data_IF_736235607703
#
_entry.id   IF_736235607703
#
_cell.length_a   1.000
_cell.length_b   1.000
_cell.length_c   1.000
_cell.angle_alpha   90.00
_cell.angle_beta   90.00
_cell.angle_gamma   90.00
#
_symmetry.space_group_name_H-M   'P 1'
#
loop_
_entity.id
_entity.type
_entity.pdbx_description
1 polymer ?
#
# COMPACT_ATOMS: atom_id res chain seq x y z
N UNK A 1 55.10 -0.75 36.38
CA UNK A 1 54.47 0.45 36.58
C UNK A 1 53.94 1.09 34.58
N UNK A 2 52.35 0.72 34.37
CA UNK A 2 52.52 1.14 33.10
C UNK A 2 52.17 2.80 32.67
N UNK A 3 52.74 3.19 32.06
CA UNK A 3 52.91 5.17 31.69
C UNK A 3 51.13 5.76 31.76
N UNK A 4 51.08 6.81 32.10
CA UNK A 4 49.88 7.40 31.95
C UNK A 4 49.87 7.61 30.45
N UNK A 5 50.37 8.09 29.50
CA UNK A 5 50.33 7.97 27.98
C UNK A 5 49.80 6.40 27.45
N UNK A 6 50.15 5.48 27.87
CA UNK A 6 49.56 4.11 27.55
C UNK A 6 47.85 3.91 28.03
N UNK A 7 47.69 4.41 28.97
CA UNK A 7 46.11 3.97 29.34
C UNK A 7 45.74 5.39 28.08
N UNK A 8 45.76 6.63 27.76
CA UNK A 8 45.46 7.31 26.80
C UNK A 8 45.67 6.71 25.68
N UNK A 9 46.26 6.12 25.06
CA UNK A 9 46.07 5.52 23.99
C UNK A 9 45.19 4.32 23.88
N UNK A 10 45.19 3.70 24.70
CA UNK A 10 44.16 2.76 24.54
C UNK A 10 42.78 3.06 24.76
N UNK A 11 42.49 4.33 25.21
CA UNK A 11 40.92 4.73 25.15
C UNK A 11 40.68 5.36 23.95
N UNK A 12 41.82 5.97 23.00
CA UNK A 12 41.65 6.51 22.19
C UNK A 12 41.47 5.34 20.93
N UNK A 13 41.97 4.63 21.37
CA UNK A 13 41.74 3.37 19.99
C UNK A 13 40.73 2.23 20.31
N UNK A 14 40.37 2.39 21.60
CA UNK A 14 38.95 1.96 21.86
C UNK A 14 37.65 2.78 21.08
N UNK A 15 37.85 4.18 21.74
CA UNK A 15 37.17 5.22 21.02
C UNK A 15 36.91 5.00 19.19
N UNK A 16 38.04 4.63 18.57
CA UNK A 16 38.03 4.34 16.95
C UNK A 16 37.43 3.27 16.88
N UNK A 17 37.60 2.29 17.58
CA UNK A 17 36.93 0.90 17.12
C UNK A 17 35.56 1.15 17.75
N UNK A 18 35.33 1.47 17.88
CA UNK A 18 33.39 1.69 18.76
C UNK A 18 33.00 3.03 17.20
N UNK A 19 33.97 3.95 16.79
CA UNK A 19 33.16 4.65 15.96
C UNK A 19 33.27 3.78 14.41
N UNK A 20 34.21 2.95 14.04
CA UNK A 20 34.71 1.87 13.20
C UNK A 20 33.23 1.42 12.98
N UNK A 21 32.92 0.52 14.02
CA UNK A 21 31.90 -0.48 13.95
C UNK A 21 30.47 0.43 14.02
N UNK A 22 30.12 1.52 14.66
CA UNK A 22 29.32 2.42 14.26
C UNK A 22 28.59 2.72 12.73
N UNK A 23 30.14 2.72 12.10
CA UNK A 23 29.95 3.43 10.77
C UNK A 23 29.70 2.28 9.54
N UNK A 24 30.05 0.79 9.75
CA UNK A 24 29.72 -0.36 9.46
C UNK A 24 28.49 -0.76 9.56
N UNK A 25 27.68 -0.81 10.95
CA UNK A 25 26.62 -0.50 11.21
C UNK A 25 25.26 0.35 10.50
N UNK A 26 25.71 1.50 10.25
CA UNK A 26 25.18 2.82 9.26
C UNK A 26 25.06 2.37 8.05
N UNK A 27 26.19 2.49 7.47
CA UNK A 27 26.59 1.52 5.70
C UNK A 27 25.49 0.11 5.65
N UNK A 28 25.30 -0.64 6.64
CA UNK A 28 24.54 -1.49 6.62
C UNK A 28 22.83 -1.15 6.06
N UNK A 29 22.92 -0.37 7.68
CA UNK A 29 21.29 -0.20 7.79
C UNK A 29 21.34 0.83 6.07
N UNK A 30 22.06 1.60 5.97
CA UNK A 30 22.04 2.41 4.50
C UNK A 30 21.58 1.44 3.71
N UNK A 31 22.19 0.31 3.26
CA UNK A 31 22.48 -0.37 2.08
C UNK A 31 20.50 -1.30 1.93
N UNK A 32 20.60 -1.62 3.52
CA UNK A 32 18.89 -2.35 3.40
C UNK A 32 17.77 -1.35 3.45
N UNK A 33 17.95 0.13 3.58
CA UNK A 33 16.74 1.22 3.73
C UNK A 33 16.73 1.19 1.90
N UNK A 34 17.99 1.42 0.99
CA UNK A 34 18.26 1.58 -0.29
C UNK A 34 17.36 0.56 -0.80
N UNK A 35 17.39 -0.97 -0.77
CA UNK A 35 16.87 -1.92 -1.00
C UNK A 35 15.65 -1.90 -0.80
N UNK A 36 15.26 -1.66 0.26
CA UNK A 36 13.52 -1.78 0.70
C UNK A 36 12.95 -0.84 -0.19
N UNK A 37 13.65 0.89 0.00
CA UNK A 37 12.93 1.92 -1.39
C UNK A 37 13.13 1.10 -2.45
N UNK A 38 13.96 0.60 -3.38
CA UNK A 38 13.18 -0.08 -4.55
C UNK A 38 12.50 -1.02 -4.89
N UNK A 39 12.49 -2.00 -4.17
CA UNK A 39 11.11 -2.09 -3.99
C UNK A 39 10.45 -2.24 -3.63
N UNK A 40 9.77 -0.90 -2.81
CA UNK A 40 8.52 -0.07 -3.01
C UNK A 40 8.39 0.52 -4.40
N UNK A 41 9.29 0.95 -4.89
CA UNK A 41 9.09 1.80 -5.95
C UNK A 41 8.89 0.77 -6.98
N UNK A 42 9.05 -0.22 -6.95
CA UNK A 42 8.59 -1.16 -8.02
C UNK A 42 7.27 -1.91 -8.00
N UNK A 43 6.82 -1.89 -6.57
CA UNK A 43 5.74 -2.73 -6.27
C UNK A 43 4.45 -1.70 -6.57
N UNK A 44 5.00 0.10 -6.11
CA UNK A 44 4.31 1.20 -6.79
C UNK A 44 3.78 1.19 -8.45
N UNK A 45 5.05 0.89 -8.94
CA UNK A 45 4.86 1.03 -10.20
C UNK A 45 4.09 -0.28 -10.67
N UNK A 46 3.88 -1.22 -10.36
CA UNK A 46 2.98 -2.50 -10.90
C UNK A 46 1.92 -2.22 -10.65
N UNK A 47 1.89 -1.76 -9.53
CA UNK A 47 0.21 -1.36 -8.98
C UNK A 47 -0.36 -0.26 -9.60
N UNK A 48 0.12 0.71 -10.29
CA UNK A 48 -0.39 1.64 -10.90
C UNK A 48 -0.86 1.29 -12.38
N UNK A 49 0.32 0.71 -12.57
CA UNK A 49 0.57 0.05 -14.09
C UNK A 49 -0.78 -1.42 -14.23
N UNK A 50 -1.80 -2.02 -13.10
CA UNK A 50 -2.78 -2.73 -13.01
C UNK A 50 -3.84 -2.10 -13.04
N UNK A 51 -4.07 -0.92 -12.06
CA UNK A 51 -5.03 0.49 -12.34
C UNK A 51 -5.15 0.97 -13.52
N UNK A 52 -3.83 1.09 -14.40
CA UNK A 52 -4.00 1.57 -15.83
C UNK A 52 -4.84 0.55 -16.26
N UNK A 53 -4.31 -0.78 -16.77
CA UNK A 53 -4.70 -1.66 -17.10
C UNK A 53 -6.14 -2.06 -17.36
N UNK A 54 -6.81 -1.07 -16.04
CA UNK A 54 -8.62 -1.77 -15.73
C UNK A 54 -8.54 -0.60 -16.32
N UNK A 55 -8.44 0.48 -16.87
CA UNK A 55 -9.02 1.66 -17.60
C UNK A 55 -9.16 2.88 -16.40
N UNK A 56 -8.26 2.56 -15.70
CA UNK A 56 -8.44 3.94 -14.05
C UNK A 56 -7.14 4.92 -14.32
N UNK A 57 -7.40 5.93 -13.94
CA UNK A 57 -5.91 6.65 -13.60
C UNK A 57 -5.40 6.60 -11.48
N UNK A 58 -4.66 5.71 -11.13
CA UNK A 58 -4.28 5.73 -10.38
C UNK A 58 -4.64 6.37 -8.88
N UNK A 59 -4.63 7.78 -9.25
CA UNK A 59 -4.84 9.00 -8.44
C UNK A 59 -6.44 9.13 -8.56
N UNK A 60 -7.22 9.10 -9.46
CA UNK A 60 -8.67 8.71 -9.41
C UNK A 60 -9.44 7.85 -8.96
N UNK A 61 -8.51 6.75 -8.46
CA UNK A 61 -9.13 5.23 -8.11
C UNK A 61 -10.49 5.56 -6.93
N UNK A 62 -10.42 6.46 -6.23
CA UNK A 62 -11.45 6.53 -5.30
C UNK A 62 -12.91 7.33 -6.05
N UNK A 63 -12.89 8.00 -7.31
CA UNK A 63 -13.55 8.89 -7.90
C UNK A 63 -14.17 7.55 -8.74
N UNK A 64 -13.19 7.04 -9.42
CA UNK A 64 -14.07 6.02 -10.16
C UNK A 64 -14.78 4.85 -9.71
N UNK A 65 -14.86 4.46 -8.58
CA UNK A 65 -15.26 3.27 -7.48
C UNK A 65 -16.48 4.41 -6.78
N UNK A 66 -16.65 5.75 -6.86
CA UNK A 66 -17.68 5.72 -5.99
C UNK A 66 -19.03 6.84 -7.51
N UNK A 67 -18.36 6.82 -8.76
CA UNK A 67 -18.96 6.54 -10.12
C UNK A 67 -19.44 5.43 -10.11
N UNK A 68 -19.26 4.17 -9.73
CA UNK A 68 -19.19 2.39 -10.24
C UNK A 68 -20.38 2.53 -9.42
N UNK A 69 -20.37 2.53 -8.10
CA UNK A 69 -21.25 2.30 -7.34
C UNK A 69 -22.24 3.18 -7.13
N UNK A 70 -22.87 4.84 -7.88
CA UNK A 70 -23.56 5.25 -8.33
C UNK A 70 -24.40 4.45 -9.18
N UNK A 71 -23.51 4.35 -10.32
CA UNK A 71 -23.94 3.28 -11.76
C UNK A 71 -24.60 1.82 -11.27
N UNK A 72 -24.50 1.32 -10.30
CA UNK A 72 -25.20 0.25 -9.78
C UNK A 72 -26.10 0.13 -9.08
N UNK A 73 -26.57 1.64 -7.98
CA UNK A 73 -27.69 1.42 -7.53
C UNK A 73 -28.96 2.36 -8.36
N UNK A 74 -27.99 2.55 -9.66
CA UNK A 74 -29.44 3.62 -10.92
C UNK A 74 -29.72 1.93 -11.44
N UNK A 75 -28.75 1.38 -11.90
CA UNK A 75 -29.25 0.18 -12.28
C UNK A 75 -29.85 -0.67 -11.68
N UNK A 76 -29.82 -1.15 -10.61
CA UNK A 76 -30.56 -1.57 -9.20
C UNK A 76 -32.02 -1.66 -9.42
N UNK A 77 -32.62 -0.13 -9.24
CA UNK A 77 -33.58 0.81 -9.12
C UNK A 77 -33.85 0.35 -10.30
N UNK A 78 -33.95 0.65 -11.45
CA UNK A 78 -34.24 0.49 -12.80
C UNK A 78 -34.93 -0.52 -13.24
N UNK A 79 -33.92 -2.30 -12.51
CA UNK A 79 -34.12 -3.42 -12.73
C UNK A 79 -35.64 -3.49 -11.92
N UNK A 80 -35.50 -3.10 -10.55
CA UNK A 80 -36.62 -3.48 -9.77
C UNK A 80 -37.71 -2.20 -10.46
N UNK A 81 -37.72 -1.09 -10.91
CA UNK A 81 -39.00 -0.55 -11.71
C UNK A 81 -39.42 -1.49 -12.61
N UNK A 82 -38.77 -1.95 -13.46
CA UNK A 82 -39.23 -3.21 -14.86
C UNK A 82 -39.56 -4.22 -14.27
N UNK A 83 -39.69 -5.10 -12.71
CA UNK A 83 -40.28 -5.88 -12.22
C UNK A 83 -41.30 -5.55 -12.31
N UNK A 84 -41.49 -4.23 -11.17
CA UNK A 84 -42.40 -3.92 -9.78
C UNK A 84 -44.12 -4.37 -11.15
N UNK A 85 -44.29 -4.36 -12.13
CA UNK A 85 -45.43 -4.68 -12.89
C UNK A 85 -46.07 -6.53 -13.39
N UNK A 86 -44.72 -6.80 -13.18
CA UNK A 86 -44.70 -8.25 -13.00
C UNK A 86 -45.40 -8.64 -11.97
N UNK A 87 -44.00 -8.32 -10.97
CA UNK A 87 -44.63 -9.10 -9.25
C UNK A 87 -45.80 -8.17 -8.67
N UNK A 88 -46.01 -7.08 -9.30
CA UNK A 88 -47.66 -6.73 -8.74
C UNK A 88 -48.63 -7.35 -9.82
N UNK A 89 -48.50 -7.80 -10.62
CA UNK A 89 -49.15 -9.11 -11.52
C UNK A 89 -49.48 -10.31 -10.84
N UNK A 90 -48.05 -11.05 -10.52
CA UNK A 90 -48.27 -12.46 -9.60
C UNK A 90 -48.28 -12.44 -8.67
N UNK A 91 -48.66 -11.25 -7.60
CA UNK A 91 -49.40 -10.66 -6.17
C UNK A 91 -50.80 -11.08 -6.86
N UNK A 92 -51.64 -10.19 -7.58
CA UNK A 92 -52.57 -10.50 -7.60
C UNK A 92 -53.47 -11.62 -7.80
N UNK A 93 -52.26 -12.51 -8.67
CA UNK A 93 -52.79 -13.46 -9.42
C UNK A 93 -52.84 -14.81 -8.31
N UNK A 94 -52.67 -14.60 -7.05
CA UNK A 94 -52.45 -15.67 -5.45
C UNK A 94 -51.55 -16.78 -5.51
N UNK A 95 -50.53 -16.69 -6.41
CA UNK A 95 -49.82 -17.91 -6.44
C UNK A 95 -48.73 -17.91 -5.55
N UNK A 96 -48.70 -18.71 -5.03
CA UNK A 96 -47.82 -19.07 -3.96
C UNK A 96 -46.98 -19.44 -4.26
N UNK A 97 -45.50 -19.32 -3.88
CA UNK A 97 -44.12 -19.79 -3.70
C UNK A 97 -43.44 -20.94 -4.26
#
# INVERSE_FOLDING_TARGET
MKSLNSLSADREEYRIAQLKKRVEEAKAARAAAVARKEMAEKRLAEVEAQIRAMGVEPDRVEEEIARLEREIAEKIQRVEELLRPFEELVARAGVPD
#
